data_IF_149600734653
#
_entry.id   IF_149600734653
#
_cell.length_a   1.000
_cell.length_b   1.000
_cell.length_c   1.000
_cell.angle_alpha   90.00
_cell.angle_beta   90.00
_cell.angle_gamma   90.00
#
_symmetry.space_group_name_H-M   'P 1'
#
loop_
_entity.id
_entity.type
_entity.pdbx_description
1 polymer ?
#
# COMPACT_ATOMS: atom_id res chain seq x y z
N UNK A 1 17.65 2.32 -14.80
CA UNK A 1 16.71 1.51 -14.24
C UNK A 1 15.93 2.84 -14.17
N UNK A 2 14.51 2.15 -13.65
CA UNK A 2 13.26 2.78 -13.42
C UNK A 2 13.04 2.90 -12.10
N UNK A 3 13.39 4.21 -12.31
CA UNK A 3 13.11 5.05 -10.73
C UNK A 3 11.55 4.79 -10.23
N UNK A 4 10.95 3.87 -10.05
CA UNK A 4 9.07 3.60 -10.04
C UNK A 4 9.11 2.99 -8.60
N UNK A 5 8.55 2.99 -7.47
CA UNK A 5 8.67 2.47 -6.27
C UNK A 5 6.60 2.32 -6.03
N UNK A 6 6.19 1.31 -5.80
CA UNK A 6 4.98 0.96 -5.78
C UNK A 6 4.73 0.19 -3.93
N UNK A 7 3.85 0.49 -3.51
CA UNK A 7 3.63 -0.20 -1.94
C UNK A 7 2.38 -0.42 -2.05
N UNK A 8 2.30 -1.99 -1.58
CA UNK A 8 0.48 -2.54 -1.52
C UNK A 8 0.42 -1.67 -0.11
N UNK A 9 -0.95 -1.91 0.50
CA UNK A 9 -1.47 -0.90 1.73
C UNK A 9 -1.42 -1.93 3.08
N UNK A 10 -2.56 -2.96 2.54
CA UNK A 10 -2.66 -4.13 3.59
C UNK A 10 -1.64 -4.89 4.08
N UNK A 11 -1.13 -5.50 5.02
CA UNK A 11 -0.03 -6.06 5.33
C UNK A 11 1.17 -5.38 4.88
N UNK A 12 1.17 -4.66 4.12
CA UNK A 12 2.40 -4.09 3.93
C UNK A 12 3.02 -3.29 4.76
N UNK A 13 2.21 -1.87 4.52
CA UNK A 13 2.35 -0.42 5.69
C UNK A 13 1.21 -0.61 6.36
N UNK A 14 0.58 -1.07 6.29
CA UNK A 14 -1.01 -1.05 7.10
C UNK A 14 -1.51 -2.36 8.08
N UNK A 15 -1.33 -2.45 9.20
CA UNK A 15 -1.65 -4.24 9.76
C UNK A 15 -3.42 -3.89 9.75
N UNK A 16 -3.84 -4.14 8.42
CA UNK A 16 -5.40 -4.41 8.67
C UNK A 16 -5.69 -5.62 9.68
N UNK A 17 -4.52 -6.54 9.29
CA UNK A 17 -4.71 -8.05 9.68
C UNK A 17 -4.91 -8.37 11.59
N UNK A 18 -4.31 -6.80 12.09
CA UNK A 18 -3.91 -6.87 13.38
C UNK A 18 -4.97 -6.09 14.18
N UNK A 19 -6.29 -5.60 13.61
CA UNK A 19 -7.33 -4.88 13.66
C UNK A 19 -8.58 -6.38 14.35
N UNK A 20 -8.74 -6.45 15.68
CA UNK A 20 -8.98 -6.94 16.41
C UNK A 20 -10.95 -7.49 15.16
N UNK A 21 -11.16 -8.67 15.21
CA UNK A 21 -12.12 -9.32 14.54
C UNK A 21 -12.46 -8.62 13.13
N UNK A 22 -11.17 -8.07 12.28
CA UNK A 22 -10.97 -7.39 10.78
C UNK A 22 -11.97 -7.83 9.98
N UNK A 23 -12.13 -9.13 10.25
CA UNK A 23 -12.79 -10.22 9.13
C UNK A 23 -14.50 -10.18 9.02
N UNK A 24 -15.06 -10.06 10.29
CA UNK A 24 -16.12 -9.43 10.47
C UNK A 24 -16.88 -8.21 10.51
N UNK A 25 -15.98 -7.94 10.33
CA UNK A 25 -16.34 -6.41 9.85
C UNK A 25 -16.16 -6.09 8.11
N UNK A 26 -15.30 -6.82 7.63
CA UNK A 26 -15.30 -7.06 6.05
C UNK A 26 -16.89 -7.55 6.12
N UNK A 27 -16.77 -8.57 6.81
CA UNK A 27 -17.83 -9.35 5.82
C UNK A 27 -19.27 -8.65 6.02
N UNK A 28 -19.51 -7.76 7.09
CA UNK A 28 -20.38 -6.45 6.91
C UNK A 28 -20.63 -5.81 6.36
N UNK A 29 -19.79 -5.78 5.98
CA UNK A 29 -19.20 -4.12 5.02
C UNK A 29 -19.34 -2.63 5.95
N UNK A 30 -18.44 -2.49 7.02
CA UNK A 30 -18.04 -1.82 7.54
C UNK A 30 -16.55 -1.66 7.11
N UNK A 31 -16.09 -0.04 7.17
CA UNK A 31 -14.72 0.15 6.77
C UNK A 31 -13.95 0.26 7.78
N UNK A 32 -14.71 0.02 9.43
CA UNK A 32 -14.04 0.72 10.80
C UNK A 32 -12.29 0.23 10.39
N UNK A 33 -12.25 -1.66 10.30
CA UNK A 33 -10.46 -2.09 10.04
C UNK A 33 -9.55 -0.90 8.85
N UNK A 34 -9.73 -0.04 8.20
CA UNK A 34 -9.44 0.62 7.28
C UNK A 34 -8.83 1.93 7.84
N UNK A 35 -9.93 2.12 8.87
CA UNK A 35 -9.98 3.56 9.77
C UNK A 35 -8.86 3.58 10.58
N UNK A 36 -8.68 2.48 11.69
CA UNK A 36 -8.33 2.06 12.68
C UNK A 36 -7.26 1.58 12.70
N UNK A 37 -6.81 0.71 11.95
CA UNK A 37 -4.87 -0.23 11.42
C UNK A 37 -4.04 0.67 11.85
N UNK A 38 -3.39 0.14 12.93
CA UNK A 38 -1.95 1.21 12.91
C UNK A 38 -1.35 0.27 11.89
N UNK A 39 0.11 1.39 11.73
CA UNK A 39 1.32 1.54 10.61
C UNK A 39 2.06 -0.12 11.07
N UNK A 40 2.54 -0.32 10.15
CA UNK A 40 3.43 -1.48 10.47
C UNK A 40 4.67 -1.51 10.47
N UNK A 41 5.42 0.02 10.17
CA UNK A 41 6.60 0.49 10.57
C UNK A 41 6.66 1.85 10.63
N UNK A 42 7.42 2.53 11.31
CA UNK A 42 8.01 3.84 11.75
C UNK A 42 7.35 5.09 10.42
N UNK A 43 6.34 5.09 10.25
CA UNK A 43 5.76 6.38 9.56
C UNK A 43 6.80 7.58 9.51
N UNK A 44 7.22 7.93 10.44
CA UNK A 44 8.30 8.90 9.95
C UNK A 44 9.80 9.00 9.58
N UNK A 45 10.27 7.55 9.74
CA UNK A 45 11.56 6.90 9.10
C UNK A 45 11.13 6.85 7.75
N UNK A 46 9.72 6.70 7.28
CA UNK A 46 9.47 6.34 5.86
C UNK A 46 9.29 7.38 5.24
N UNK A 47 8.29 8.34 5.64
CA UNK A 47 7.96 9.43 4.64
C UNK A 47 9.49 10.09 4.81
N UNK A 48 10.59 10.34 5.49
CA UNK A 48 11.97 10.70 5.63
C UNK A 48 12.68 10.44 4.50
N UNK A 49 12.59 9.03 4.01
CA UNK A 49 13.35 8.55 3.06
C UNK A 49 12.22 8.77 1.51
N UNK A 50 11.00 8.50 1.53
CA UNK A 50 10.50 8.38 0.79
C UNK A 50 10.46 9.86 0.01
N UNK A 51 10.29 10.84 0.60
CA UNK A 51 10.31 12.71 0.35
C UNK A 51 12.09 12.57 -0.18
N UNK A 52 13.04 11.97 0.36
CA UNK A 52 13.98 11.75 -0.50
C UNK A 52 14.68 11.12 -1.72
N UNK A 53 13.63 9.88 -1.71
CA UNK A 53 13.76 9.28 -3.28
C UNK A 53 13.15 10.46 -4.37
N UNK A 54 11.99 10.56 -3.49
CA UNK A 54 11.06 11.84 -4.75
C UNK A 54 12.34 12.77 -5.00
N UNK A 55 12.70 13.68 -4.25
CA UNK A 55 14.08 14.64 -4.59
C UNK A 55 14.83 14.29 -5.67
N UNK A 56 15.41 12.82 -5.43
CA UNK A 56 16.22 11.96 -6.34
C UNK A 56 15.57 11.47 -7.91
N UNK A 57 14.58 11.66 -7.74
CA UNK A 57 13.76 11.76 -9.27
C UNK A 57 12.65 10.15 -9.09
N UNK A 58 12.39 9.85 -7.78
CA UNK A 58 11.73 8.37 -7.93
C UNK A 58 9.94 8.78 -8.04
N UNK A 59 9.25 8.13 -8.19
CA UNK A 59 8.08 7.85 -8.92
C UNK A 59 7.20 7.23 -7.33
N UNK A 60 6.56 7.18 -6.49
CA UNK A 60 6.27 6.94 -5.47
C UNK A 60 4.53 6.66 -5.73
N UNK A 61 4.09 5.43 -5.57
CA UNK A 61 2.58 5.28 -5.82
C UNK A 61 2.22 3.71 -4.69
N UNK A 62 0.92 4.31 -4.76
CA UNK A 62 0.28 3.11 -4.22
C UNK A 62 -0.34 2.46 -4.85
N UNK A 63 -0.34 1.11 -4.33
CA UNK A 63 -1.34 0.15 -5.64
C UNK A 63 -2.20 -1.17 -4.38
N UNK A 64 -3.17 -0.84 -4.32
CA UNK A 64 -3.91 -1.63 -3.21
C UNK A 64 -5.19 -2.49 -3.71
N UNK A 65 -5.77 -3.31 -3.42
CA UNK A 65 -6.99 -3.72 -3.75
C UNK A 65 -8.11 -3.65 -2.70
N UNK A 66 -9.36 -3.56 -3.65
CA UNK A 66 -10.35 -3.73 -2.39
C UNK A 66 -10.77 -4.80 -2.12
N UNK A 67 -11.63 -4.98 -1.65
CA UNK A 67 -12.28 -6.22 -0.48
C UNK A 67 -13.44 -7.07 -1.73
N UNK A 68 -12.32 -8.32 -1.52
CA UNK A 68 -13.28 -9.21 -2.42
C UNK A 68 -14.76 -9.57 -2.11
N UNK A 69 -15.43 -9.27 -3.53
CA UNK A 69 -17.10 -9.41 -3.42
C UNK A 69 -17.89 -8.17 -2.95
N UNK A 70 -16.93 -7.20 -2.66
CA UNK A 70 -18.00 -6.04 -2.17
C UNK A 70 -19.12 -5.39 -2.77
N UNK A 71 -19.65 -4.56 -2.13
CA UNK A 71 -20.96 -3.50 -2.93
C UNK A 71 -19.56 -2.56 -3.63
N UNK A 72 -20.58 -1.65 -4.35
CA UNK A 72 -19.98 -0.33 -4.44
C UNK A 72 -20.10 0.63 -3.86
N UNK A 73 -20.93 0.97 -2.48
CA UNK A 73 -20.79 2.03 -1.64
C UNK A 73 -19.91 1.47 -0.59
N UNK A 74 -19.84 -0.13 -0.29
CA UNK A 74 -18.43 -0.50 0.56
C UNK A 74 -17.02 -0.06 -0.05
N UNK A 75 -17.11 -0.16 -1.54
CA UNK A 75 -15.86 0.26 -2.20
C UNK A 75 -15.70 1.69 -2.13
N UNK A 76 -16.67 2.20 -1.94
CA UNK A 76 -16.13 3.96 -1.71
C UNK A 76 -15.85 4.28 -0.33
N UNK A 77 -16.38 3.71 0.86
CA UNK A 77 -16.01 3.56 2.02
C UNK A 77 -14.58 3.16 2.33
N UNK A 78 -14.25 2.40 1.60
CA UNK A 78 -13.23 2.00 1.48
C UNK A 78 -12.03 2.53 1.16
N UNK A 79 -12.04 3.26 -0.25
CA UNK A 79 -11.30 3.69 -1.22
C UNK A 79 -11.27 5.27 -0.30
N UNK A 80 -11.85 5.87 0.29
CA UNK A 80 -12.17 6.99 1.06
C UNK A 80 -11.16 6.88 2.38
N UNK A 81 -11.72 5.92 3.03
CA UNK A 81 -10.61 5.29 4.71
C UNK A 81 -8.98 5.08 3.79
N UNK A 82 -8.75 4.57 3.00
CA UNK A 82 -7.44 4.59 2.90
C UNK A 82 -6.72 5.28 2.53
N UNK A 83 -7.60 6.42 1.61
CA UNK A 83 -7.15 7.86 1.11
C UNK A 83 -7.05 8.35 2.60
N UNK A 84 -8.09 8.63 3.12
CA UNK A 84 -7.58 9.66 4.49
C UNK A 84 -6.50 8.96 5.75
N UNK A 85 -5.99 7.34 5.33
CA UNK A 85 -5.26 6.84 6.60
C UNK A 85 -3.75 7.60 6.33
N UNK A 86 -3.66 7.29 4.84
CA UNK A 86 -2.32 7.69 4.10
C UNK A 86 -2.50 9.38 4.30
N UNK A 87 -3.34 10.08 4.24
CA UNK A 87 -3.30 11.88 4.53
C UNK A 87 -2.52 11.73 5.64
N UNK A 88 -2.80 10.98 6.54
CA UNK A 88 -2.82 10.80 8.13
C UNK A 88 -1.85 10.70 8.66
N UNK A 89 -1.05 9.17 8.03
CA UNK A 89 -0.07 8.51 8.82
C UNK A 89 1.31 8.94 7.72
N UNK A 90 0.83 9.49 6.03
CA UNK A 90 1.90 10.08 5.35
C UNK A 90 1.86 10.86 4.60
N UNK A 91 1.36 12.15 5.34
CA UNK A 91 0.89 13.42 4.98
C UNK A 91 1.59 14.48 4.06
N UNK A 92 2.71 13.97 4.42
CA UNK A 92 4.14 14.81 3.99
C UNK A 92 4.43 14.25 2.53
N UNK A 93 4.21 12.91 2.33
CA UNK A 93 4.68 12.37 0.92
C UNK A 93 3.58 12.50 -0.04
N UNK A 94 4.00 12.93 -1.19
CA UNK A 94 3.25 13.28 -2.29
C UNK A 94 3.17 12.38 -3.37
N UNK A 95 2.08 11.43 -2.37
CA UNK A 95 2.23 9.69 -4.03
C UNK A 95 1.83 10.64 -5.55
N UNK A 96 2.60 9.96 -6.28
CA UNK A 96 2.31 10.34 -7.39
C UNK A 96 1.21 9.63 -8.00
N UNK A 97 0.66 7.86 -7.83
CA UNK A 97 -0.46 8.16 -8.01
C UNK A 97 -1.08 6.94 -6.94
N UNK A 98 -2.17 6.74 -6.91
CA UNK A 98 -2.63 6.07 -5.90
C UNK A 98 -3.83 5.24 -6.12
N UNK A 99 -3.19 3.72 -6.62
CA UNK A 99 -4.43 3.29 -7.58
C UNK A 99 -5.12 1.83 -6.20
N UNK A 100 -6.40 2.19 -6.12
CA UNK A 100 -7.06 1.55 -5.55
C UNK A 100 -8.39 1.11 -6.35
N UNK A 101 -8.15 -0.36 -6.53
CA UNK A 101 -8.81 -1.10 -7.66
C UNK A 101 -9.04 -2.37 -7.08
N UNK A 102 -9.98 -2.80 -8.17
CA UNK A 102 -11.16 -4.19 -7.42
C UNK A 102 -9.86 -5.56 -7.58
N UNK A 103 -10.27 -6.42 -6.34
CA UNK A 103 -9.95 -7.39 -6.05
C UNK A 103 -9.23 -8.03 -7.06
N UNK A 104 -8.08 -8.58 -7.12
CA UNK A 104 -7.73 -9.67 -8.14
C UNK A 104 -7.17 -8.94 -9.47
N UNK A 105 -7.45 -7.35 -9.56
CA UNK A 105 -6.62 -6.71 -10.46
C UNK A 105 -4.96 -7.02 -10.53
N UNK A 106 -4.44 -7.74 -11.82
CA UNK A 106 -3.29 -7.44 -11.85
C UNK A 106 -2.53 -6.10 -11.63
N UNK A 107 -1.68 -6.06 -10.61
CA UNK A 107 -0.77 -5.11 -10.58
C UNK A 107 0.38 -4.85 -11.23
N UNK A 108 0.76 -5.76 -12.26
CA UNK A 108 2.00 -5.50 -13.09
C UNK A 108 1.32 -5.17 -14.31
N UNK A 109 0.38 -4.67 -14.85
CA UNK A 109 -0.86 -3.46 -15.08
C UNK A 109 -0.64 -2.56 -15.04
N UNK A 110 -0.59 -1.99 -14.00
CA UNK A 110 -0.80 -0.95 -13.60
C UNK A 110 0.20 0.05 -13.36
N UNK A 111 1.51 -0.66 -13.13
CA UNK A 111 2.88 0.13 -12.95
C UNK A 111 4.27 -0.71 -13.84
N UNK A 112 5.24 -0.32 -12.92
CA UNK A 112 6.26 -1.28 -12.96
C UNK A 112 7.63 -0.81 -12.15
N UNK A 113 8.93 -1.03 -12.34
CA UNK A 113 9.79 -0.87 -11.23
C UNK A 113 9.99 -1.63 -10.03
N UNK A 114 9.89 -1.31 -8.84
CA UNK A 114 10.00 -1.81 -7.35
C UNK A 114 8.22 -1.90 -6.73
N UNK A 115 8.00 -2.92 -6.28
CA UNK A 115 6.95 -3.41 -5.58
C UNK A 115 7.14 -3.94 -3.95
N UNK A 116 6.65 -3.54 -2.85
CA UNK A 116 6.16 -4.15 -1.60
C UNK A 116 5.48 -4.69 -1.79
N UNK A 117 4.83 -6.12 -1.40
CA UNK A 117 3.79 -6.59 -1.63
C UNK A 117 4.03 -7.75 -0.47
N UNK A 118 3.09 -7.88 0.27
CA UNK A 118 3.11 -9.17 1.36
C UNK A 118 2.84 -10.55 1.28
N UNK A 119 1.88 -10.38 -0.23
CA UNK A 119 1.68 -11.56 -0.94
C UNK A 119 2.67 -12.26 -2.05
N UNK A 120 3.02 -13.69 -1.56
CA UNK A 120 3.88 -13.81 -2.81
C UNK A 120 3.06 -13.95 -4.27
N UNK A 121 1.89 -14.27 -4.37
CA UNK A 121 1.48 -14.50 -5.36
C UNK A 121 1.50 -13.19 -6.21
N UNK A 122 1.50 -11.91 -5.52
CA UNK A 122 1.52 -10.56 -6.35
C UNK A 122 2.62 -10.33 -6.46
N UNK A 123 3.92 -10.57 -6.03
CA UNK A 123 5.36 -10.81 -6.21
C UNK A 123 5.89 -11.82 -7.44
N UNK A 124 5.37 -12.89 -6.97
CA UNK A 124 5.53 -14.09 -8.75
C UNK A 124 5.03 -13.27 -9.77
N UNK A 125 3.60 -12.68 -10.06
CA UNK A 125 3.63 -12.17 -11.58
C UNK A 125 4.11 -10.58 -11.70
N UNK A 126 4.64 -9.91 -10.38
CA UNK A 126 5.36 -8.61 -11.24
C UNK A 126 6.76 -8.59 -11.48
N UNK A 127 7.31 -10.26 -10.65
CA UNK A 127 8.67 -10.46 -11.20
C UNK A 127 9.91 -9.57 -10.69
N UNK A 128 10.69 -9.04 -11.45
CA UNK A 128 12.19 -8.77 -10.96
C UNK A 128 11.35 -7.61 -10.15
N UNK A 129 12.14 -7.06 -9.31
CA UNK A 129 11.69 -5.34 -8.50
C UNK A 129 10.59 -6.06 -7.25
N UNK A 130 10.03 -7.04 -7.05
CA UNK A 130 9.66 -7.39 -6.14
C UNK A 130 10.18 -7.51 -4.71
N UNK A 131 9.56 -6.97 -3.65
CA UNK A 131 10.11 -7.60 -2.42
C UNK A 131 9.20 -7.82 -1.68
N UNK A 132 9.16 -8.75 -0.43
CA UNK A 132 8.55 -9.09 0.83
C UNK A 132 8.58 -7.35 1.47
N UNK A 133 7.47 -7.73 2.48
CA UNK A 133 7.75 -6.66 3.47
C UNK A 133 9.00 -6.69 4.88
N UNK A 134 9.85 -7.44 4.69
CA UNK A 134 10.44 -7.77 6.02
C UNK A 134 11.59 -6.72 6.31
N UNK A 135 11.93 -5.88 5.19
CA UNK A 135 12.96 -4.81 5.35
C UNK A 135 12.54 -4.12 4.38
N UNK A 136 11.38 -3.31 4.62
CA UNK A 136 11.29 -1.82 4.12
C UNK A 136 12.33 -0.99 3.59
N UNK A 137 12.28 -0.52 5.06
CA UNK A 137 13.39 0.60 4.96
C UNK A 137 15.07 0.31 4.66
N UNK A 138 14.90 -0.87 4.84
CA UNK A 138 16.68 -1.38 4.38
C UNK A 138 16.99 -1.17 2.54
N UNK A 139 15.93 -1.92 2.34
CA UNK A 139 15.81 -1.80 0.46
C UNK A 139 15.96 -0.40 0.12
N UNK A 140 14.50 0.70 0.94
CA UNK A 140 14.55 1.89 0.34
C UNK A 140 16.09 2.41 0.75
N UNK A 141 16.76 2.09 1.74
CA UNK A 141 17.88 3.23 1.64
C UNK A 141 19.31 2.50 1.01
N UNK A 142 19.05 1.72 0.15
CA UNK A 142 19.97 1.05 -0.61
C UNK A 142 19.67 1.66 -2.34
N UNK A 143 18.19 2.86 -1.77
CA UNK A 143 18.47 3.55 -3.34
C UNK A 143 18.63 5.15 -3.03
N UNK A 144 19.34 4.98 -1.95
CA UNK A 144 19.96 6.51 -1.88
C UNK A 144 20.97 6.66 -1.78
#
# INVERSE_FOLDING_TARGET
MTKIINFDMDGTIVNLYGVNNWLDYLINENPRPYVVAKPLLNMGTLAKLLNKLQKNGYEINIISWLSKNSTKEYDVMVTNAKKKWLRKHLGSVKFNNIHIVPYGTPKHTLSNGILFDDEQKNRDNWGAGAYDVDNIIGVLKGFI
#
